data_IF_624588797631
#
_entry.id   IF_624588797631
#
_cell.length_a   1.000
_cell.length_b   1.000
_cell.length_c   1.000
_cell.angle_alpha   90.00
_cell.angle_beta   90.00
_cell.angle_gamma   90.00
#
_symmetry.space_group_name_H-M   'P 1'
#
loop_
_entity.id
_entity.type
_entity.pdbx_description
1 polymer ?
#
# COMPACT_ATOMS: atom_id res chain seq x y z
N UNK A 1 12.85 21.19 78.56
CA UNK A 1 12.33 19.76 80.18
C UNK A 1 10.79 20.24 80.01
N UNK A 2 9.79 19.24 80.12
CA UNK A 2 8.51 19.22 80.39
C UNK A 2 7.76 19.12 79.23
N UNK A 3 7.28 17.96 78.92
CA UNK A 3 5.66 18.01 78.54
C UNK A 3 5.19 17.52 79.76
N UNK A 4 3.99 17.13 80.01
CA UNK A 4 3.14 17.16 78.71
C UNK A 4 1.51 18.49 79.74
N UNK A 5 0.24 18.09 78.73
CA UNK A 5 -0.93 17.63 79.35
C UNK A 5 -2.43 18.23 78.71
N UNK A 6 -2.64 17.06 77.75
CA UNK A 6 -4.22 17.32 77.60
C UNK A 6 -5.36 18.46 78.53
N UNK A 7 -6.15 19.08 77.59
CA UNK A 7 -7.34 19.08 77.61
C UNK A 7 -8.42 19.12 76.65
N UNK A 8 -8.93 18.21 76.62
CA UNK A 8 -10.32 18.14 75.39
C UNK A 8 -11.34 19.61 75.50
N UNK A 9 -11.64 20.05 75.02
CA UNK A 9 -13.05 21.15 74.54
C UNK A 9 -13.34 20.67 73.41
N UNK A 10 -14.33 19.67 73.51
CA UNK A 10 -15.83 19.90 73.27
C UNK A 10 -16.09 20.39 71.87
N UNK A 11 -16.88 19.82 71.28
CA UNK A 11 -17.91 20.01 70.35
C UNK A 11 -18.44 21.36 70.16
N UNK A 12 -18.56 21.90 68.84
CA UNK A 12 -19.52 23.08 68.66
C UNK A 12 -18.47 24.36 68.76
N UNK A 13 -17.43 24.71 67.97
CA UNK A 13 -16.93 25.90 67.42
C UNK A 13 -17.32 26.46 66.36
N UNK A 14 -18.12 27.64 66.93
CA UNK A 14 -18.92 28.08 65.16
C UNK A 14 -17.87 28.42 63.98
N UNK A 15 -16.48 28.26 64.20
CA UNK A 15 -15.73 29.25 63.46
C UNK A 15 -14.62 28.40 62.53
N UNK A 16 -14.97 27.21 61.90
CA UNK A 16 -14.37 26.35 61.09
C UNK A 16 -14.92 26.61 59.54
N UNK A 17 -14.16 27.21 58.99
CA UNK A 17 -14.90 27.59 57.57
C UNK A 17 -15.07 25.64 56.88
N UNK A 18 -16.52 25.73 55.66
CA UNK A 18 -16.85 24.61 55.30
C UNK A 18 -15.90 24.38 54.13
N UNK A 19 -15.54 23.18 53.79
CA UNK A 19 -14.62 22.32 52.94
C UNK A 19 -15.31 21.87 51.28
N UNK A 20 -15.47 23.38 50.79
CA UNK A 20 -15.73 23.18 49.49
C UNK A 20 -15.65 21.84 48.73
N UNK A 21 -16.08 20.59 49.02
CA UNK A 21 -15.90 19.11 48.46
C UNK A 21 -16.54 19.88 46.76
N UNK A 22 -15.27 20.38 45.82
CA UNK A 22 -15.60 20.45 44.11
C UNK A 22 -16.72 19.35 44.01
N UNK A 23 -17.65 19.42 43.76
CA UNK A 23 -18.07 18.38 42.77
C UNK A 23 -18.06 18.54 41.06
N UNK A 24 -17.58 17.74 40.87
CA UNK A 24 -17.28 17.69 38.98
C UNK A 24 -18.88 17.52 39.03
N UNK A 25 -19.72 18.44 38.66
CA UNK A 25 -20.81 18.29 38.11
C UNK A 25 -21.17 17.96 36.40
N UNK A 26 -21.15 16.39 36.50
CA UNK A 26 -21.39 15.77 35.55
C UNK A 26 -22.50 16.68 34.12
N UNK A 27 -21.51 17.37 33.42
CA UNK A 27 -21.77 17.77 32.13
C UNK A 27 -22.29 16.34 31.32
N UNK A 28 -23.50 16.85 31.10
CA UNK A 28 -24.05 14.96 30.50
C UNK A 28 -23.67 14.89 29.57
N UNK A 29 -22.98 13.88 28.68
CA UNK A 29 -22.56 13.55 27.53
C UNK A 29 -22.98 14.55 25.89
N UNK A 30 -24.71 14.30 25.92
CA UNK A 30 -25.40 14.43 24.92
C UNK A 30 -24.75 15.96 24.07
N UNK A 31 -24.26 16.54 24.41
CA UNK A 31 -23.93 18.19 23.97
C UNK A 31 -22.48 17.42 22.70
N UNK A 32 -22.06 16.71 23.52
CA UNK A 32 -20.84 16.38 22.03
C UNK A 32 -21.47 15.38 20.68
N UNK A 33 -22.29 14.14 20.93
CA UNK A 33 -23.38 13.94 20.26
C UNK A 33 -24.21 14.60 19.19
N UNK A 34 -24.82 16.16 20.25
CA UNK A 34 -25.35 16.78 18.98
C UNK A 34 -24.36 17.88 17.96
N UNK A 35 -23.44 18.07 18.50
CA UNK A 35 -22.49 19.00 17.45
C UNK A 35 -21.93 18.29 16.86
N UNK A 36 -21.46 16.43 16.85
CA UNK A 36 -20.95 15.79 15.86
C UNK A 36 -21.92 15.10 14.81
N UNK A 37 -23.49 15.32 14.62
CA UNK A 37 -24.18 15.19 13.88
C UNK A 37 -24.51 15.97 12.62
N UNK A 38 -24.33 17.66 12.78
CA UNK A 38 -23.78 18.47 11.45
C UNK A 38 -22.98 18.18 10.92
N UNK A 39 -21.43 18.09 11.76
CA UNK A 39 -20.09 17.83 10.86
C UNK A 39 -20.26 16.38 10.37
N UNK A 40 -20.99 14.71 11.15
CA UNK A 40 -21.05 13.80 9.96
C UNK A 40 -22.20 13.81 9.34
N UNK A 41 -22.84 14.83 8.37
CA UNK A 41 -23.79 15.22 7.48
C UNK A 41 -22.94 16.22 6.65
N UNK A 42 -21.96 16.42 6.83
CA UNK A 42 -21.33 17.34 5.63
C UNK A 42 -20.00 16.78 5.30
N UNK A 43 -19.91 15.54 5.87
CA UNK A 43 -18.75 14.54 5.78
C UNK A 43 -19.51 13.56 4.90
N UNK A 44 -20.81 13.33 4.85
CA UNK A 44 -21.41 12.45 3.84
C UNK A 44 -21.71 12.86 2.63
N UNK A 45 -22.17 14.42 2.71
CA UNK A 45 -22.20 15.43 1.66
C UNK A 45 -21.09 15.38 0.56
N UNK A 46 -19.84 15.48 1.00
CA UNK A 46 -18.64 15.89 0.55
C UNK A 46 -18.18 14.17 -0.05
N UNK A 47 -18.01 13.76 1.07
CA UNK A 47 -18.08 11.72 0.48
C UNK A 47 -18.94 11.00 -1.03
N UNK A 48 -19.76 11.46 -1.03
CA UNK A 48 -21.18 11.72 -1.88
C UNK A 48 -20.29 12.66 -3.40
N UNK A 49 -20.20 13.75 -2.75
CA UNK A 49 -19.90 13.97 -4.10
C UNK A 49 -18.48 13.67 -4.42
N UNK A 50 -16.97 13.31 -4.00
CA UNK A 50 -16.38 12.47 -4.05
C UNK A 50 -16.48 11.45 -4.85
N UNK A 51 -17.37 10.36 -4.60
CA UNK A 51 -17.51 8.76 -5.21
C UNK A 51 -18.03 9.09 -6.64
N UNK A 52 -18.94 10.34 -6.96
CA UNK A 52 -20.04 10.67 -7.69
C UNK A 52 -18.78 11.26 -9.05
N UNK A 53 -18.17 12.12 -8.50
CA UNK A 53 -16.83 12.69 -9.34
C UNK A 53 -16.18 11.35 -10.23
N UNK A 54 -15.54 10.51 -9.02
CA UNK A 54 -15.02 8.76 -8.88
C UNK A 54 -15.57 8.44 -10.22
N UNK A 55 -17.24 8.26 -9.98
CA UNK A 55 -17.65 7.23 -11.20
C UNK A 55 -18.11 7.82 -12.37
N UNK A 56 -17.70 9.37 -12.54
CA UNK A 56 -17.90 10.37 -13.64
C UNK A 56 -16.81 10.02 -14.42
N UNK A 57 -15.64 10.66 -14.08
CA UNK A 57 -14.15 10.76 -14.60
C UNK A 57 -13.91 9.05 -14.97
N UNK A 58 -14.27 7.96 -14.11
CA UNK A 58 -13.93 6.53 -14.73
C UNK A 58 -14.68 6.41 -15.73
N UNK A 59 -16.58 6.92 -16.32
CA UNK A 59 -16.70 6.67 -17.46
C UNK A 59 -15.81 7.13 -18.45
N UNK A 60 -15.92 8.89 -18.59
CA UNK A 60 -15.11 9.55 -19.41
C UNK A 60 -13.58 8.60 -19.68
N UNK A 61 -13.05 8.45 -18.22
CA UNK A 61 -11.73 7.66 -18.52
C UNK A 61 -11.79 6.34 -19.71
N UNK A 62 -12.97 6.10 -19.21
CA UNK A 62 -13.03 4.43 -20.16
C UNK A 62 -13.89 5.04 -21.54
N UNK A 63 -14.39 5.75 -22.20
CA UNK A 63 -15.26 6.36 -22.84
C UNK A 63 -13.71 6.55 -24.01
N UNK A 64 -13.07 7.41 -23.37
CA UNK A 64 -12.14 8.08 -24.33
C UNK A 64 -11.20 6.96 -24.69
N UNK A 65 -10.50 6.11 -23.89
CA UNK A 65 -9.74 4.63 -23.63
C UNK A 65 -10.61 3.75 -24.85
N UNK A 66 -11.91 3.77 -25.09
CA UNK A 66 -12.67 2.80 -26.12
C UNK A 66 -12.44 3.65 -27.65
N UNK A 67 -12.81 4.86 -27.41
CA UNK A 67 -12.40 5.68 -28.89
C UNK A 67 -10.97 5.71 -29.41
N UNK A 68 -10.10 5.71 -28.58
CA UNK A 68 -8.95 5.61 -29.08
C UNK A 68 -8.41 4.06 -29.19
N UNK A 69 -9.00 2.89 -28.73
CA UNK A 69 -9.18 1.82 -29.01
C UNK A 69 -9.51 1.63 -30.86
N UNK A 70 -10.34 2.32 -30.69
CA UNK A 70 -10.83 1.81 -31.99
C UNK A 70 -10.33 2.00 -33.29
N UNK A 71 -9.38 3.33 -33.31
CA UNK A 71 -8.57 3.84 -34.32
C UNK A 71 -7.26 3.31 -34.81
N UNK A 72 -6.41 2.59 -36.20
CA UNK A 72 -6.11 1.75 -36.14
C UNK A 72 -4.36 2.87 -36.52
N UNK A 73 -4.06 2.92 -35.10
CA UNK A 73 -2.62 3.82 -34.40
C UNK A 73 -1.68 2.89 -33.63
N UNK A 74 -0.32 3.32 -33.30
CA UNK A 74 0.17 2.60 -32.18
C UNK A 74 -0.55 2.98 -30.65
N UNK A 75 -0.71 3.70 -30.52
CA UNK A 75 -2.06 4.55 -29.41
C UNK A 75 -3.24 3.87 -29.42
N UNK A 76 -4.30 3.54 -30.45
CA UNK A 76 -5.11 2.55 -30.75
C UNK A 76 -4.62 1.06 -30.15
N UNK A 77 -3.73 0.47 -30.65
CA UNK A 77 -3.13 -0.71 -30.32
C UNK A 77 -3.06 -0.94 -28.86
N UNK A 78 -2.06 0.29 -28.60
CA UNK A 78 -1.87 -0.17 -27.00
C UNK A 78 -3.19 0.29 -26.11
N UNK A 79 -4.31 0.95 -26.34
CA UNK A 79 -5.73 1.35 -25.69
C UNK A 79 -6.41 0.25 -26.12
N UNK A 80 -6.22 -0.74 -26.95
CA UNK A 80 -7.14 -1.98 -27.17
C UNK A 80 -6.36 -3.00 -26.40
N UNK A 81 -4.97 -3.22 -25.90
CA UNK A 81 -4.77 -4.17 -25.56
C UNK A 81 -4.73 -3.73 -23.67
N UNK A 82 -5.27 -2.27 -23.23
CA UNK A 82 -5.33 -1.65 -21.85
C UNK A 82 -7.00 -2.24 -22.19
N UNK A 83 -7.85 -1.88 -23.03
CA UNK A 83 -9.10 -2.55 -22.48
C UNK A 83 -9.46 -4.66 -22.33
N UNK A 84 -8.30 -4.69 -23.02
CA UNK A 84 -8.44 -6.54 -22.72
C UNK A 84 -8.38 -7.02 -21.14
N UNK A 85 -6.97 -5.96 -21.14
CA UNK A 85 -6.54 -6.14 -19.80
C UNK A 85 -7.26 -5.94 -18.56
N UNK A 86 -7.80 -4.51 -18.85
CA UNK A 86 -9.41 -3.70 -18.02
C UNK A 86 -10.44 -4.43 -17.98
N UNK A 87 -10.66 -5.38 -18.81
CA UNK A 87 -11.37 -6.08 -18.88
C UNK A 87 -12.00 -7.81 -18.27
N UNK A 88 -10.45 -8.46 -17.79
CA UNK A 88 -9.98 -9.23 -17.58
C UNK A 88 -9.61 -10.22 -18.36
N UNK A 89 -9.50 -10.21 -19.47
CA UNK A 89 -8.60 -11.01 -20.96
C UNK A 89 -7.19 -10.87 -20.71
N UNK A 90 -6.44 -11.35 -19.94
CA UNK A 90 -5.29 -11.49 -19.20
C UNK A 90 -4.48 -11.51 -20.43
N UNK A 91 -5.10 -12.83 -20.89
CA UNK A 91 -4.10 -14.09 -21.72
C UNK A 91 -4.05 -13.30 -23.15
N UNK A 92 -4.98 -12.73 -23.29
CA UNK A 92 -5.47 -11.98 -25.18
C UNK A 92 -4.78 -10.30 -24.44
N UNK A 93 -5.23 -9.53 -23.62
CA UNK A 93 -4.27 -8.32 -23.05
C UNK A 93 -2.45 -8.44 -23.46
N UNK A 94 -1.91 -9.82 -22.79
CA UNK A 94 -0.40 -10.12 -23.03
C UNK A 94 -0.12 -9.99 -24.60
N UNK A 95 -1.09 -10.72 -25.35
CA UNK A 95 -1.07 -10.93 -26.38
C UNK A 95 -1.20 -9.80 -27.49
N UNK A 96 -1.78 -9.03 -27.14
CA UNK A 96 -2.37 -7.73 -27.82
C UNK A 96 -1.00 -6.62 -27.50
N UNK A 97 -0.25 -6.58 -26.00
CA UNK A 97 0.84 -5.67 -25.73
C UNK A 97 1.92 -6.13 -26.01
N UNK A 98 2.28 -7.51 -26.92
CA UNK A 98 3.33 -8.19 -27.34
C UNK A 98 3.23 -7.42 -28.48
N UNK A 99 2.31 -7.40 -29.43
CA UNK A 99 2.27 -7.14 -30.74
C UNK A 99 2.53 -5.96 -31.50
N UNK A 100 2.22 -4.86 -30.04
CA UNK A 100 2.47 -3.39 -30.75
C UNK A 100 4.26 -3.30 -30.66
N UNK A 101 4.81 -3.24 -31.77
CA UNK A 101 6.23 -2.77 -32.02
C UNK A 101 6.27 -1.18 -31.85
N UNK A 102 7.35 -0.79 -31.03
CA UNK A 102 7.34 0.49 -30.16
C UNK A 102 8.65 1.23 -30.29
N UNK A 103 9.53 0.37 -31.27
CA UNK A 103 11.00 1.08 -31.00
C UNK A 103 10.94 1.85 -31.59
N UNK A 104 10.81 3.18 -32.46
CA UNK A 104 10.66 4.42 -32.29
C UNK A 104 9.91 5.31 -31.46
N UNK A 105 9.02 4.61 -30.59
CA UNK A 105 8.27 5.42 -29.94
C UNK A 105 8.73 5.61 -28.45
N UNK A 106 9.56 5.84 -27.57
CA UNK A 106 10.09 5.69 -26.29
C UNK A 106 8.87 5.92 -25.31
N UNK A 107 8.24 6.96 -25.41
CA UNK A 107 6.97 7.44 -24.66
C UNK A 107 5.86 5.94 -24.37
N UNK A 108 5.55 5.65 -25.56
CA UNK A 108 4.64 4.59 -26.08
C UNK A 108 5.22 2.74 -25.55
N UNK A 109 6.86 2.97 -25.55
CA UNK A 109 7.42 1.62 -25.01
C UNK A 109 7.26 1.58 -23.67
N UNK A 110 7.50 3.09 -22.92
CA UNK A 110 7.10 3.13 -21.68
C UNK A 110 5.30 2.38 -21.04
N UNK A 111 4.53 3.09 -21.65
CA UNK A 111 3.52 2.77 -21.47
C UNK A 111 2.91 1.54 -21.67
N UNK A 112 3.54 0.80 -22.42
CA UNK A 112 3.51 -0.50 -23.03
C UNK A 112 3.89 -1.72 -22.02
N UNK A 113 5.10 -1.34 -21.41
CA UNK A 113 5.98 -2.20 -20.46
C UNK A 113 5.25 -1.63 -18.98
N UNK A 114 5.39 -0.71 -18.55
CA UNK A 114 4.34 -0.56 -17.58
C UNK A 114 2.89 -1.57 -16.84
N UNK A 115 2.05 -1.37 -18.16
CA UNK A 115 1.45 -2.17 -18.47
C UNK A 115 1.25 -3.52 -18.34
N UNK A 116 2.17 -3.72 -19.04
CA UNK A 116 2.33 -5.35 -19.09
C UNK A 116 2.78 -5.95 -17.59
N UNK A 117 3.84 -4.94 -17.26
CA UNK A 117 4.71 -5.45 -15.86
C UNK A 117 3.04 -5.75 -14.78
N UNK A 118 2.43 -4.26 -14.70
CA UNK A 118 0.99 -4.47 -14.11
C UNK A 118 0.47 -5.78 -14.69
N UNK A 119 -0.01 -6.12 -15.24
CA UNK A 119 -0.68 -7.19 -16.00
C UNK A 119 -0.15 -8.72 -15.42
N UNK A 120 1.34 -8.42 -15.43
CA UNK A 120 2.19 -9.90 -15.11
C UNK A 120 1.89 -9.86 -12.89
N UNK A 121 2.30 -8.58 -12.73
CA UNK A 121 2.01 -8.90 -11.12
C UNK A 121 0.60 -9.03 -10.74
N UNK A 122 -0.66 -8.74 -11.56
CA UNK A 122 -1.53 -9.32 -11.27
C UNK A 122 -2.03 -10.69 -10.87
N UNK A 123 -1.24 -10.91 -12.41
CA UNK A 123 -1.46 -12.41 -12.84
C UNK A 123 -0.61 -13.21 -11.40
N UNK A 124 0.17 -12.88 -11.38
CA UNK A 124 1.21 -13.98 -10.16
C UNK A 124 0.69 -13.85 -8.55
N UNK A 125 -0.15 -12.64 -8.10
CA UNK A 125 -0.87 -12.63 -7.26
C UNK A 125 -1.99 -13.50 -7.70
N UNK A 126 -2.79 -14.17 -8.57
CA UNK A 126 -3.57 -14.98 -8.77
C UNK A 126 -2.86 -16.41 -8.44
N UNK A 127 -1.79 -16.58 -9.21
CA UNK A 127 -1.01 -17.84 -9.38
C UNK A 127 -0.87 -18.12 -7.85
N UNK A 128 -0.17 -17.43 -7.58
CA UNK A 128 0.16 -17.63 -5.38
C UNK A 128 -1.29 -18.05 -5.12
N UNK A 129 -2.29 -17.50 -5.02
CA UNK A 129 -3.83 -18.33 -4.08
C UNK A 129 -4.04 -19.44 -4.67
N UNK A 130 -3.34 -20.13 -6.16
CA UNK A 130 -3.76 -20.78 -6.98
C UNK A 130 -2.92 -22.24 -6.28
N UNK A 131 -1.96 -21.91 -6.04
CA UNK A 131 -0.35 -22.45 -4.85
C UNK A 131 0.46 -23.13 -6.14
N UNK A 132 0.28 -22.33 -7.00
CA UNK A 132 1.19 -22.21 -8.36
C UNK A 132 2.39 -20.81 -8.28
N UNK A 133 3.31 -21.55 -7.43
CA UNK A 133 4.27 -20.64 -7.01
C UNK A 133 5.27 -20.72 -8.05
N UNK A 134 5.76 -21.06 -8.46
CA UNK A 134 6.92 -21.57 -10.07
C UNK A 134 6.42 -20.69 -11.09
N UNK A 135 5.04 -20.93 -11.45
CA UNK A 135 4.01 -19.55 -12.42
C UNK A 135 4.01 -18.15 -11.66
N UNK A 136 4.05 -17.95 -10.29
CA UNK A 136 3.87 -16.70 -9.98
C UNK A 136 5.01 -16.15 -9.63
N UNK A 137 6.08 -16.67 -9.29
CA UNK A 137 7.72 -16.20 -9.67
C UNK A 137 7.94 -16.01 -10.76
N UNK A 138 7.63 -16.35 -12.24
CA UNK A 138 8.35 -16.24 -13.11
C UNK A 138 7.50 -15.01 -13.65
N UNK A 139 6.36 -14.59 -13.38
CA UNK A 139 5.82 -13.72 -13.75
C UNK A 139 6.07 -11.97 -12.99
N UNK A 140 6.43 -12.27 -11.73
CA UNK A 140 6.76 -11.49 -10.58
C UNK A 140 8.33 -11.00 -11.34
N UNK A 141 9.40 -11.87 -11.89
CA UNK A 141 10.47 -11.69 -12.89
C UNK A 141 10.22 -11.19 -13.86
N UNK A 142 9.27 -11.01 -14.36
CA UNK A 142 8.65 -10.14 -15.58
C UNK A 142 8.78 -9.04 -15.12
N UNK A 143 7.60 -8.72 -14.36
CA UNK A 143 6.85 -7.42 -13.99
C UNK A 143 8.53 -6.54 -13.48
N UNK A 144 9.48 -6.87 -12.88
CA UNK A 144 10.26 -6.46 -12.37
C UNK A 144 11.53 -6.05 -13.72
N UNK A 145 11.54 -6.57 -14.47
CA UNK A 145 12.55 -6.46 -15.56
C UNK A 145 11.82 -5.39 -16.31
N UNK A 146 10.41 -5.28 -16.58
CA UNK A 146 9.69 -4.17 -17.47
C UNK A 146 9.74 -3.23 -16.80
N UNK A 147 9.68 -3.04 -15.20
CA UNK A 147 9.40 -1.92 -14.64
C UNK A 147 11.43 -1.59 -14.47
N UNK A 148 12.16 -2.25 -14.39
CA UNK A 148 14.19 -1.72 -14.22
C UNK A 148 13.87 -1.59 -15.94
N UNK A 149 13.70 -1.70 -16.50
CA UNK A 149 13.96 -1.47 -18.09
C UNK A 149 12.96 0.32 -18.92
N UNK A 150 11.98 0.49 -17.71
CA UNK A 150 11.20 2.12 -17.58
C UNK A 150 12.29 2.70 -17.23
N UNK A 151 12.75 2.43 -16.20
CA UNK A 151 13.54 3.39 -15.11
C UNK A 151 14.77 3.10 -15.07
N UNK A 152 15.60 2.42 -16.19
CA UNK A 152 16.84 2.74 -17.11
C UNK A 152 16.38 3.52 -18.39
N UNK A 153 15.24 4.13 -19.02
CA UNK A 153 15.19 5.41 -19.74
C UNK A 153 15.04 6.82 -18.86
N UNK A 154 14.23 6.12 -18.10
CA UNK A 154 13.56 6.92 -16.75
C UNK A 154 13.56 6.96 -15.64
N UNK A 155 14.38 8.00 -15.06
CA UNK A 155 14.80 7.52 -13.29
C UNK A 155 13.60 8.27 -12.92
N UNK A 156 12.72 9.22 -12.73
CA UNK A 156 12.24 10.01 -12.35
C UNK A 156 10.75 8.88 -12.74
N UNK A 157 10.37 8.16 -13.14
CA UNK A 157 9.20 7.78 -13.40
C UNK A 157 8.43 7.45 -12.50
N UNK A 158 7.86 7.71 -11.17
CA UNK A 158 7.49 7.78 -9.84
C UNK A 158 6.88 6.08 -9.53
N UNK A 159 5.68 6.36 -10.79
CA UNK A 159 4.65 4.67 -10.83
C UNK A 159 5.70 3.52 -10.86
N UNK A 160 6.69 3.38 -11.91
CA UNK A 160 7.37 2.46 -11.55
C UNK A 160 8.22 2.15 -10.96
N UNK A 161 8.82 3.03 -10.27
CA UNK A 161 9.43 3.26 -8.88
C UNK A 161 8.98 2.37 -7.38
N UNK A 162 7.99 3.16 -7.76
CA UNK A 162 6.23 2.21 -6.26
C UNK A 162 6.37 0.71 -6.69
N UNK A 163 5.99 0.64 -7.72
CA UNK A 163 5.30 -0.76 -8.21
C UNK A 163 6.78 -1.49 -8.65
N UNK A 164 7.79 -1.16 -8.67
CA UNK A 164 9.48 -2.31 -8.78
C UNK A 164 9.33 -2.37 -7.24
N UNK A 165 9.11 -1.47 -6.37
CA UNK A 165 9.07 -1.59 -4.71
C UNK A 165 8.37 -2.76 -4.54
N UNK A 166 7.18 -2.82 -4.70
CA UNK A 166 6.07 -3.64 -4.61
C UNK A 166 6.17 -5.05 -4.64
N UNK A 167 7.19 -5.24 -5.96
CA UNK A 167 7.37 -6.31 -6.54
C UNK A 167 8.80 -7.12 -6.22
N UNK A 168 9.43 -6.00 -5.27
CA UNK A 168 10.57 -6.09 -5.12
C UNK A 168 10.60 -6.91 -3.31
N UNK A 169 9.29 -6.92 -2.79
CA UNK A 169 8.77 -6.73 -1.04
C UNK A 169 8.31 -8.12 -1.55
N UNK A 170 7.69 -8.65 -2.55
CA UNK A 170 7.04 -9.68 -2.92
C UNK A 170 8.01 -10.84 -3.21
N UNK A 171 8.91 -10.58 -4.00
CA UNK A 171 9.52 -11.65 -4.63
C UNK A 171 11.11 -10.74 -4.55
N UNK A 172 12.05 -10.67 -3.37
CA UNK A 172 13.13 -9.73 -3.11
C UNK A 172 14.14 -10.72 -4.36
N UNK A 173 15.23 -10.01 -4.86
CA UNK A 173 16.46 -10.34 -5.52
C UNK A 173 17.02 -11.33 -4.54
N UNK A 174 17.54 -12.47 -5.78
CA UNK A 174 18.70 -13.42 -4.69
C UNK A 174 19.80 -12.54 -4.21
N UNK A 175 20.56 -11.91 -5.03
CA UNK A 175 21.50 -10.93 -4.65
C UNK A 175 21.55 -10.34 -3.83
N UNK A 176 20.63 -9.37 -3.15
CA UNK A 176 19.91 -8.88 -2.44
C UNK A 176 20.00 -9.43 -1.06
N UNK A 177 19.10 -10.78 -0.97
CA UNK A 177 19.16 -11.59 -0.08
C UNK A 177 20.75 -12.24 0.44
N UNK A 178 21.62 -12.33 -0.32
CA UNK A 178 22.82 -12.89 -0.27
C UNK A 178 23.29 -12.22 0.29
N UNK A 179 23.22 -10.42 0.12
CA UNK A 179 24.22 -9.39 0.42
C UNK A 179 23.70 -9.13 1.88
N UNK A 180 22.26 -9.55 2.24
CA UNK A 180 21.73 -8.80 3.58
C UNK A 180 21.91 -9.92 4.49
N UNK A 181 21.90 -11.44 4.24
CA UNK A 181 22.64 -12.65 4.61
C UNK A 181 24.53 -12.15 4.88
N UNK A 182 25.09 -12.08 4.18
CA UNK A 182 26.46 -11.56 4.41
C UNK A 182 27.14 -10.84 5.63
N UNK A 183 25.90 -10.12 5.67
CA UNK A 183 25.65 -8.33 6.57
C UNK A 183 25.69 -8.80 8.27
N UNK A 184 24.53 -9.97 7.57
CA UNK A 184 23.89 -10.23 9.12
C UNK A 184 24.92 -11.44 10.23
N UNK A 185 25.68 -11.14 11.02
CA UNK A 185 26.29 -12.34 11.72
C UNK A 185 25.76 -13.67 11.66
N UNK A 186 24.28 -13.74 12.03
CA UNK A 186 24.02 -14.84 12.39
C UNK A 186 23.04 -15.31 11.36
N UNK A 187 22.84 -14.74 9.85
CA UNK A 187 22.47 -15.62 9.13
C UNK A 187 23.32 -15.82 7.69
N UNK A 188 24.35 -14.93 8.23
CA UNK A 188 25.35 -15.08 6.97
C UNK A 188 26.10 -16.89 6.93
N UNK A 189 26.59 -17.74 5.55
CA UNK A 189 26.57 -18.79 5.48
C UNK A 189 27.62 -19.55 5.81
N UNK A 190 28.67 -18.67 6.77
CA UNK A 190 29.72 -18.78 7.34
C UNK A 190 29.26 -19.51 8.56
N UNK A 191 28.27 -18.54 9.51
CA UNK A 191 28.06 -18.67 11.06
C UNK A 191 26.68 -19.79 10.78
N UNK A 192 26.41 -20.41 9.66
CA UNK A 192 25.32 -21.21 9.49
C UNK A 192 26.39 -22.44 9.72
N UNK A 193 27.68 -22.17 8.93
CA UNK A 193 28.50 -23.44 8.49
C UNK A 193 29.13 -24.07 9.83
N UNK A 194 29.44 -22.52 10.60
CA UNK A 194 30.54 -22.63 11.73
C UNK A 194 29.20 -23.16 12.61
N UNK A 195 27.90 -22.61 12.90
CA UNK A 195 27.03 -24.17 14.02
C UNK A 195 26.53 -25.00 13.53
N UNK A 196 26.44 -25.38 12.00
CA UNK A 196 26.71 -27.10 11.62
C UNK A 196 28.25 -27.96 12.76
N UNK A 197 28.48 -27.27 12.45
CA UNK A 197 30.21 -27.70 12.81
C UNK A 197 30.39 -27.98 14.72
N UNK A 198 29.94 -26.95 14.91
CA UNK A 198 29.53 -27.21 16.24
C UNK A 198 28.36 -28.16 16.73
N UNK A 199 27.18 -28.03 16.11
CA UNK A 199 26.38 -29.47 16.27
C UNK A 199 26.77 -30.41 16.02
N UNK A 200 27.77 -30.94 15.07
CA UNK A 200 28.45 -32.36 14.76
C UNK A 200 29.44 -32.82 15.62
N UNK A 201 29.78 -32.49 16.42
CA UNK A 201 31.01 -32.69 17.34
C UNK A 201 30.33 -33.61 18.45
N UNK A 202 30.79 -34.68 18.67
CA UNK A 202 30.55 -35.94 19.59
C UNK A 202 30.54 -35.66 20.85
#
# INVERSE_FOLDING_TARGET
MVGPNRRLARPDDPGAPPHRRAGLAGRSPWWYLAALLPLAGALALDLYGLLEDRRVNRALAKSQVAFVAERDTLRGALARAYRLHSGGELSAAVAAYGAVALDEEPELRAVQLFNLANLYLEQAVELERADEMQSSVSLVELAKQNYREILARDPHHWDARHNLSRALEMLPDIAAVDYENERNPERSPRARQAARTYEGLP
#
